data_IF_832730552763
#
_entry.id   IF_832730552763
#
_cell.length_a   1.000
_cell.length_b   1.000
_cell.length_c   1.000
_cell.angle_alpha   90.00
_cell.angle_beta   90.00
_cell.angle_gamma   90.00
#
_symmetry.space_group_name_H-M   'P 1'
#
loop_
_entity.id
_entity.type
_entity.pdbx_description
1 polymer ?
#
# COMPACT_ATOMS: atom_id res chain seq x y z
N UNK A 1 -9.35 -8.97 -3.16
CA UNK A 1 -8.47 -9.44 -1.92
C UNK A 1 -7.24 -10.53 -2.55
N UNK A 2 -6.21 -9.95 -2.43
CA UNK A 2 -4.79 -11.21 -2.37
C UNK A 2 -4.53 -11.66 -1.24
N UNK A 3 -3.88 -12.46 -1.16
CA UNK A 3 -3.13 -12.81 -0.17
C UNK A 3 -1.74 -13.25 -0.73
N UNK A 4 -0.32 -12.44 0.19
CA UNK A 4 1.09 -12.81 0.22
C UNK A 4 1.22 -14.04 0.87
N UNK A 5 2.60 -14.18 1.06
CA UNK A 5 3.21 -15.08 1.81
C UNK A 5 3.55 -14.86 2.88
N UNK A 6 3.50 -15.40 4.11
CA UNK A 6 3.62 -15.18 5.54
C UNK A 6 4.91 -15.00 5.44
N UNK A 7 5.97 -13.99 5.84
CA UNK A 7 7.04 -13.99 5.86
C UNK A 7 7.99 -13.27 6.59
N UNK A 8 7.00 -12.36 8.02
CA UNK A 8 7.12 -11.83 8.77
C UNK A 8 6.75 -11.28 10.20
N UNK A 9 6.94 -11.04 11.40
CA UNK A 9 6.47 -10.81 12.34
C UNK A 9 6.10 -9.62 12.96
N UNK A 10 6.90 -8.77 13.01
CA UNK A 10 6.57 -7.33 13.67
C UNK A 10 6.47 -6.12 12.30
N UNK A 11 5.96 -5.51 12.37
CA UNK A 11 6.00 -3.81 11.77
C UNK A 11 7.37 -3.20 11.35
N UNK A 12 7.98 -3.76 11.58
CA UNK A 12 9.22 -2.90 11.75
C UNK A 12 10.28 -4.09 10.50
N UNK A 13 10.16 -5.42 10.73
CA UNK A 13 10.28 -6.04 9.62
C UNK A 13 10.01 -6.32 8.50
N UNK A 14 8.41 -6.36 8.55
CA UNK A 14 7.41 -6.20 7.58
C UNK A 14 7.75 -5.20 6.53
N UNK A 15 7.79 -4.01 6.94
CA UNK A 15 8.70 -2.77 5.79
C UNK A 15 9.92 -2.89 4.84
N UNK A 16 10.72 -3.69 5.77
CA UNK A 16 12.18 -3.86 5.28
C UNK A 16 11.92 -5.31 4.28
N UNK A 17 11.31 -6.34 4.80
CA UNK A 17 11.26 -7.38 4.09
C UNK A 17 10.30 -7.19 2.66
N UNK A 18 9.57 -6.21 2.82
CA UNK A 18 8.28 -6.02 1.75
C UNK A 18 9.64 -5.51 0.72
N UNK A 19 9.85 -4.20 1.03
CA UNK A 19 10.48 -3.71 0.00
C UNK A 19 11.03 -4.49 -0.67
N UNK A 20 12.12 -5.85 -0.30
CA UNK A 20 12.81 -6.25 -1.34
C UNK A 20 12.06 -7.15 -1.82
N UNK A 21 10.53 -7.63 -1.50
CA UNK A 21 9.91 -9.02 -1.76
C UNK A 21 8.51 -8.11 -2.79
N UNK A 22 8.29 -6.80 -3.48
CA UNK A 22 7.48 -6.28 -4.07
C UNK A 22 6.58 -7.29 -4.58
N UNK A 23 7.11 -8.14 -5.24
CA UNK A 23 6.65 -9.22 -6.42
C UNK A 23 5.55 -9.98 -5.80
N UNK A 24 5.98 -9.98 -4.28
CA UNK A 24 4.94 -10.71 -3.35
C UNK A 24 3.78 -9.94 -3.26
N UNK A 25 3.79 -8.89 -3.33
CA UNK A 25 2.14 -8.12 -3.35
C UNK A 25 1.65 -7.83 -4.27
N UNK A 26 2.45 -7.69 -5.93
CA UNK A 26 1.99 -7.93 -7.14
C UNK A 26 2.84 -8.00 -7.80
N UNK A 27 3.12 -8.85 -9.20
CA UNK A 27 3.70 -9.04 -9.75
C UNK A 27 3.99 -7.67 -10.82
N UNK A 28 5.51 -6.86 -10.83
CA UNK A 28 5.97 -6.38 -11.37
C UNK A 28 5.97 -4.87 -10.87
N UNK A 29 5.77 -5.14 -9.59
CA UNK A 29 6.41 -3.82 -8.58
C UNK A 29 7.59 -3.83 -8.19
N UNK A 30 8.29 -2.65 -8.70
CA UNK A 30 9.56 -1.73 -8.51
C UNK A 30 9.30 -0.54 -7.18
N UNK A 31 10.06 -0.79 -6.70
CA UNK A 31 10.24 0.56 -5.64
C UNK A 31 10.65 1.71 -6.78
N UNK A 32 10.30 2.67 -6.26
CA UNK A 32 10.57 3.97 -6.86
C UNK A 32 11.21 4.92 -6.20
N UNK A 33 11.06 5.27 -4.61
CA UNK A 33 12.28 6.12 -3.97
C UNK A 33 13.38 5.61 -3.64
N UNK A 34 13.82 4.66 -3.95
CA UNK A 34 14.72 4.12 -3.31
C UNK A 34 14.88 4.00 -1.84
N UNK A 35 13.97 3.51 -1.35
CA UNK A 35 13.87 2.57 -0.28
C UNK A 35 13.50 3.51 1.07
N UNK A 36 12.98 5.11 0.01
CA UNK A 36 12.74 6.44 1.11
C UNK A 36 11.24 5.86 1.38
N UNK A 37 11.35 6.65 2.39
CA UNK A 37 9.68 7.11 3.21
C UNK A 37 9.38 8.45 2.15
N UNK A 38 8.15 8.83 1.57
CA UNK A 38 7.50 9.81 0.74
C UNK A 38 7.14 10.59 1.38
N UNK A 39 7.41 12.05 1.58
CA UNK A 39 6.07 12.90 2.85
C UNK A 39 5.54 13.44 1.46
N UNK A 40 4.02 13.58 2.15
CA UNK A 40 3.37 14.38 1.11
C UNK A 40 2.41 15.05 1.66
N UNK A 41 1.31 15.93 1.57
CA UNK A 41 0.75 16.67 2.20
C UNK A 41 -0.33 16.11 3.15
N UNK A 42 -0.87 15.03 3.18
CA UNK A 42 -1.35 14.69 4.71
C UNK A 42 -0.41 13.55 5.35
N UNK A 43 0.66 13.35 4.83
CA UNK A 43 1.34 12.18 6.06
C UNK A 43 2.58 11.77 5.02
N UNK A 44 2.70 10.46 5.25
CA UNK A 44 4.19 10.07 4.97
C UNK A 44 3.65 8.44 4.72
N UNK A 45 4.45 8.09 3.20
CA UNK A 45 3.60 7.23 2.56
C UNK A 45 4.94 6.11 3.15
N UNK A 46 4.79 4.92 3.38
CA UNK A 46 5.50 3.78 3.75
C UNK A 46 6.23 3.20 2.30
N UNK A 47 5.26 2.62 1.68
CA UNK A 47 6.50 2.63 0.43
C UNK A 47 5.52 3.15 -0.93
N UNK A 48 6.66 3.65 -1.59
CA UNK A 48 6.09 4.17 -3.25
C UNK A 48 6.80 3.29 -4.02
N UNK A 49 5.89 2.57 -5.11
CA UNK A 49 6.46 2.02 -6.25
C UNK A 49 5.71 2.50 -7.43
N UNK A 50 6.31 1.49 -8.79
CA UNK A 50 5.66 1.80 -9.57
C UNK A 50 5.25 0.59 -10.33
N UNK A 51 4.38 0.24 -11.06
CA UNK A 51 3.54 -1.23 -11.17
C UNK A 51 4.48 -1.45 -12.91
N UNK A 52 3.90 -2.18 -13.40
CA UNK A 52 4.40 -2.99 -14.57
C UNK A 52 4.05 -2.17 -16.19
N UNK A 53 3.02 -0.88 -16.05
CA UNK A 53 2.54 0.00 -16.50
C UNK A 53 3.02 1.57 -16.54
N UNK A 54 3.87 1.42 -15.27
CA UNK A 54 4.70 2.94 -14.60
C UNK A 54 3.71 3.31 -14.09
N UNK A 55 3.07 3.04 -13.66
CA UNK A 55 1.94 3.62 -12.29
C UNK A 55 2.20 3.82 -11.28
N UNK A 56 1.89 5.28 -10.54
CA UNK A 56 2.78 5.14 -9.31
C UNK A 56 1.71 4.21 -8.28
N UNK A 57 2.33 3.45 -7.07
CA UNK A 57 1.76 3.00 -6.40
C UNK A 57 2.24 3.28 -5.12
N UNK A 58 1.13 3.63 -4.21
CA UNK A 58 1.19 3.60 -2.57
C UNK A 58 0.53 2.35 -2.11
N UNK A 59 1.48 2.18 -1.37
CA UNK A 59 1.69 0.79 -0.06
C UNK A 59 1.92 1.36 1.19
N UNK A 60 0.12 1.02 1.55
CA UNK A 60 0.57 1.12 3.50
C UNK A 60 0.62 -0.26 4.12
N UNK A 61 1.38 -0.53 5.11
CA UNK A 61 1.55 -1.66 6.10
C UNK A 61 0.88 -1.93 7.28
N UNK A 62 0.02 -3.02 7.78
CA UNK A 62 0.18 -2.39 9.11
C UNK A 62 0.16 -3.66 9.58
N UNK A 63 1.11 -4.03 10.61
CA UNK A 63 1.10 -5.14 11.29
C UNK A 63 0.03 -5.63 11.74
N UNK A 64 -0.35 -6.99 11.87
CA UNK A 64 -1.70 -7.67 12.32
C UNK A 64 -3.05 -6.65 11.41
N UNK A 65 -4.12 -7.12 12.56
CA UNK A 65 -5.26 -6.66 11.49
C UNK A 65 -5.10 -5.59 11.35
N UNK A 66 -6.30 -4.71 10.35
CA UNK A 66 -6.12 -3.52 9.89
C UNK A 66 -6.85 -2.73 10.62
N UNK A 67 -6.26 -1.58 11.28
CA UNK A 67 -7.17 -0.58 11.94
C UNK A 67 -8.06 0.22 11.26
N UNK A 68 -9.07 0.91 11.73
CA UNK A 68 -9.73 1.79 11.40
C UNK A 68 -9.17 2.88 11.09
N UNK A 69 -9.83 3.18 9.91
CA UNK A 69 -9.23 4.63 9.61
C UNK A 69 -7.75 4.48 8.22
N UNK A 70 -7.09 3.05 8.12
CA UNK A 70 -6.04 2.87 7.07
C UNK A 70 -6.13 2.65 5.90
N UNK A 71 -7.62 2.69 5.40
CA UNK A 71 -7.97 2.58 4.39
C UNK A 71 -8.42 4.50 3.84
N UNK A 72 -8.81 5.03 4.91
CA UNK A 72 -8.92 6.36 4.40
C UNK A 72 -7.68 6.77 4.43
N UNK A 73 -6.41 6.82 5.34
CA UNK A 73 -5.15 6.92 5.19
C UNK A 73 -4.52 6.52 3.75
N UNK A 74 -4.48 5.53 3.43
CA UNK A 74 -3.56 5.04 2.17
C UNK A 74 -4.21 6.11 1.05
N UNK A 75 -5.83 6.11 0.69
CA UNK A 75 -6.79 6.87 -0.42
C UNK A 75 -6.28 8.15 -0.05
N UNK A 76 -5.77 9.05 0.89
CA UNK A 76 -5.46 10.06 1.25
C UNK A 76 -4.07 10.42 0.47
N UNK A 77 -3.22 9.31 0.65
CA UNK A 77 -2.05 9.52 0.22
C UNK A 77 -1.79 9.43 -1.40
N UNK A 78 -2.55 8.25 -1.76
CA UNK A 78 -2.74 8.26 -3.17
C UNK A 78 -3.05 9.46 -4.10
N UNK A 79 -4.48 10.15 -3.11
CA UNK A 79 -4.67 11.66 -3.81
C UNK A 79 -3.23 12.49 -3.83
N UNK A 80 -2.40 12.60 -2.65
CA UNK A 80 -1.92 13.38 -2.27
C UNK A 80 -0.71 13.35 -3.36
N UNK A 81 -0.22 12.12 -3.96
CA UNK A 81 0.52 11.80 -4.80
C UNK A 81 0.49 11.83 -6.30
N UNK A 82 -0.91 11.78 -6.63
CA UNK A 82 -1.60 12.18 -7.64
C UNK A 82 -1.60 13.79 -8.40
N UNK A 83 -2.01 14.38 -7.12
CA UNK A 83 -2.07 15.75 -7.07
C UNK A 83 -0.61 16.55 -7.71
N UNK A 84 0.60 15.59 -6.38
CA UNK A 84 1.98 16.28 -6.67
C UNK A 84 2.87 15.90 -8.21
N UNK A 85 2.46 14.68 -8.42
CA UNK A 85 3.30 13.93 -9.60
C UNK A 85 2.00 14.48 -11.31
N UNK A 86 0.27 14.83 -11.00
CA UNK A 86 0.18 15.06 -12.22
C UNK A 86 -0.58 13.68 -12.93
N UNK A 87 -0.24 12.51 -12.22
CA UNK A 87 -0.39 11.27 -12.85
C UNK A 87 -1.34 10.28 -12.00
N UNK A 88 -2.02 9.35 -12.81
CA UNK A 88 -2.52 8.08 -11.64
C UNK A 88 -2.32 7.82 -10.84
N UNK A 89 -2.50 7.61 -10.03
CA UNK A 89 -2.07 6.08 -8.78
C UNK A 89 -2.86 5.74 -7.84
N UNK A 90 -2.37 4.43 -7.44
CA UNK A 90 -3.17 3.09 -7.44
C UNK A 90 -2.76 3.40 -5.81
N UNK A 91 -3.40 2.29 -4.95
CA UNK A 91 -2.99 2.53 -3.79
C UNK A 91 -3.11 0.96 -3.18
N UNK A 92 -2.89 0.93 -2.67
CA UNK A 92 -2.48 -1.02 -1.72
C UNK A 92 -2.40 -1.08 -0.23
N UNK A 93 -3.06 -1.25 0.37
CA UNK A 93 -3.37 -1.83 2.13
C UNK A 93 -3.17 -3.46 1.90
N UNK A 94 -2.16 -3.63 2.82
CA UNK A 94 -1.17 -4.53 3.62
C UNK A 94 -1.56 -5.07 5.13
N UNK A 95 -2.13 -5.95 5.43
CA UNK A 95 -2.71 -6.25 6.69
C UNK A 95 -2.62 -8.39 6.74
N UNK A 96 -2.56 -8.41 8.04
CA UNK A 96 -2.96 -9.92 8.04
C UNK A 96 -4.76 -9.96 7.95
N UNK A 97 -5.24 -9.21 8.23
CA UNK A 97 -6.65 -9.36 7.90
C UNK A 97 -7.55 -8.05 7.95
N UNK A 98 -8.93 -8.09 7.54
CA UNK A 98 -9.36 -7.08 7.22
C UNK A 98 -10.90 -7.14 7.77
N UNK A 99 -11.29 -5.83 8.88
CA UNK A 99 -12.28 -5.89 9.20
C UNK A 99 -13.37 -5.98 7.66
N UNK A 100 -15.01 -6.34 8.14
CA UNK A 100 -15.98 -6.60 7.12
C UNK A 100 -16.14 -5.01 6.22
N UNK A 101 -15.86 -3.88 7.16
CA UNK A 101 -16.76 -2.61 6.80
C UNK A 101 -15.46 -1.96 6.35
N UNK A 102 -14.30 -2.28 6.00
CA UNK A 102 -13.06 -1.94 5.60
C UNK A 102 -13.10 -3.09 3.93
N UNK A 103 -13.40 -4.49 4.21
CA UNK A 103 -13.74 -4.84 2.50
C UNK A 103 -14.62 -4.21 2.05
N UNK A 104 -16.08 -4.00 2.61
CA UNK A 104 -17.00 -3.98 2.08
C UNK A 104 -16.68 -1.78 1.25
N UNK A 105 -16.02 -1.07 2.27
CA UNK A 105 -15.87 -0.01 1.67
C UNK A 105 -14.59 0.17 0.39
N UNK A 106 -13.65 -0.62 0.45
CA UNK A 106 -12.92 -0.69 -0.42
C UNK A 106 -13.70 -1.57 -1.83
N UNK A 107 -14.60 -2.01 -1.82
CA UNK A 107 -15.22 -2.13 -3.11
C UNK A 107 -15.91 -1.52 -3.88
N UNK A 108 -16.10 -0.18 -3.09
CA UNK A 108 -16.58 1.07 -3.80
C UNK A 108 -15.53 1.99 -3.95
N UNK A 109 -14.62 1.75 -3.63
CA UNK A 109 -13.14 2.47 -3.89
C UNK A 109 -11.88 2.27 -5.67
N UNK A 110 -11.97 2.80 -6.03
CA UNK A 110 -11.12 2.46 -7.60
C UNK A 110 -9.94 2.91 -7.24
N UNK A 111 -9.44 2.16 -7.72
CA UNK A 111 -7.41 2.13 -7.79
C UNK A 111 -7.17 1.88 -6.35
N UNK A 112 -7.92 1.17 -5.57
CA UNK A 112 -7.36 0.43 -3.84
C UNK A 112 -6.98 -0.97 -4.44
N UNK A 113 -6.40 -1.95 -3.28
CA UNK A 113 -6.68 -3.48 -3.31
C UNK A 113 -6.38 -3.22 -2.12
N UNK A 114 -6.67 -4.68 -1.81
CA UNK A 114 -6.45 -5.27 -0.04
C UNK A 114 -4.97 -6.08 0.10
N UNK A 115 -4.11 -6.42 0.25
CA UNK A 115 -3.63 -7.57 0.45
C UNK A 115 -3.38 -8.21 1.56
N UNK A 116 -3.03 -9.79 2.02
CA UNK A 116 -2.57 -10.72 3.47
C UNK A 116 -2.08 -10.83 3.22
N UNK A 117 -1.28 -11.14 4.35
CA UNK A 117 0.15 -11.64 4.76
C UNK A 117 -0.52 -12.60 5.85
#
# INVERSE_FOLDING_TARGET
MRTAARIFHYERELKSTLRRQLELVEPGLVEADGGRERVVATGKIDITARDANGHFVVIELKAGPCPHGALEQVLAYSSDLETETGTPCRAILVASEFPDRIRAAAKRATEVYLVTY
#
